data_IF_858357294410
#
_entry.id   IF_858357294410
#
_cell.length_a   1.000
_cell.length_b   1.000
_cell.length_c   1.000
_cell.angle_alpha   90.00
_cell.angle_beta   90.00
_cell.angle_gamma   90.00
#
_symmetry.space_group_name_H-M   'P 1'
#
loop_
_entity.id
_entity.type
_entity.pdbx_description
1 polymer ?
#
# COMPACT_ATOMS: atom_id res chain seq x y z
N UNK A 1 -49.48 -25.80 54.83
CA UNK A 1 -48.08 -25.72 54.26
C UNK A 1 -47.71 -26.69 53.35
N UNK A 2 -46.97 -25.91 52.18
CA UNK A 2 -46.27 -26.81 51.14
C UNK A 2 -46.76 -27.22 49.80
N UNK A 3 -47.11 -26.44 49.11
CA UNK A 3 -47.31 -26.57 47.69
C UNK A 3 -46.52 -25.30 46.49
N UNK A 4 -45.14 -25.35 47.16
CA UNK A 4 -44.20 -24.46 46.01
C UNK A 4 -43.31 -25.63 44.90
N UNK A 5 -43.67 -27.08 44.70
CA UNK A 5 -43.48 -27.63 43.45
C UNK A 5 -42.70 -26.96 42.23
N UNK A 6 -41.32 -27.13 42.22
CA UNK A 6 -40.52 -27.09 41.31
C UNK A 6 -41.25 -26.61 40.06
N UNK A 7 -40.73 -25.17 39.94
CA UNK A 7 -40.59 -25.15 37.97
C UNK A 7 -39.09 -24.46 38.29
N UNK A 8 -38.02 -25.91 38.30
CA UNK A 8 -36.95 -25.58 37.85
C UNK A 8 -37.00 -25.90 36.07
N UNK A 9 -37.51 -24.91 35.47
CA UNK A 9 -36.99 -24.28 33.71
C UNK A 9 -35.88 -24.50 33.64
N UNK A 10 -34.99 -25.29 33.29
CA UNK A 10 -33.87 -25.33 32.22
C UNK A 10 -32.95 -24.21 31.79
N UNK A 11 -31.72 -23.42 32.74
CA UNK A 11 -31.15 -22.42 32.15
C UNK A 11 -30.34 -22.91 30.72
N UNK A 12 -30.59 -22.89 29.49
CA UNK A 12 -30.15 -23.44 28.63
C UNK A 12 -30.54 -22.81 27.72
N UNK A 13 -29.77 -21.24 27.83
CA UNK A 13 -29.34 -20.57 26.24
C UNK A 13 -28.74 -19.45 26.70
N UNK A 14 -27.29 -19.11 26.88
CA UNK A 14 -26.28 -17.67 27.21
C UNK A 14 -25.20 -17.74 26.54
N UNK A 15 -25.29 -18.16 25.22
CA UNK A 15 -24.44 -18.48 24.35
C UNK A 15 -24.46 -17.85 22.61
N UNK A 16 -25.74 -17.36 22.64
CA UNK A 16 -26.28 -16.33 21.83
C UNK A 16 -25.54 -14.66 21.66
N UNK A 17 -26.12 -14.19 22.68
CA UNK A 17 -25.82 -13.00 23.07
C UNK A 17 -24.62 -12.16 22.57
N UNK A 18 -23.71 -12.97 22.92
CA UNK A 18 -22.41 -12.21 22.96
C UNK A 18 -21.42 -12.59 21.13
N UNK A 19 -22.00 -13.80 20.65
CA UNK A 19 -21.87 -13.56 19.00
C UNK A 19 -22.56 -12.92 18.08
N UNK A 20 -23.47 -12.65 18.56
CA UNK A 20 -24.67 -11.66 17.56
C UNK A 20 -23.83 -10.42 17.38
N UNK A 21 -23.26 -9.73 18.66
CA UNK A 21 -22.80 -8.32 19.04
C UNK A 21 -21.49 -8.23 18.20
N UNK A 22 -20.86 -8.96 18.76
CA UNK A 22 -19.07 -9.19 17.89
C UNK A 22 -19.07 -9.14 16.10
N UNK A 23 -20.07 -10.38 15.59
CA UNK A 23 -20.26 -10.22 14.04
C UNK A 23 -20.72 -8.87 13.67
N UNK A 24 -21.73 -7.98 14.20
CA UNK A 24 -21.83 -6.73 13.77
C UNK A 24 -20.36 -5.92 13.97
N UNK A 25 -19.78 -5.71 14.83
CA UNK A 25 -18.55 -4.46 14.90
C UNK A 25 -17.13 -5.16 14.12
N UNK A 26 -17.19 -6.84 13.76
CA UNK A 26 -16.42 -6.76 12.68
C UNK A 26 -16.87 -6.80 11.35
N UNK A 27 -17.97 -6.56 11.21
CA UNK A 27 -19.10 -6.39 9.93
C UNK A 27 -18.53 -4.42 9.38
N UNK A 28 -19.18 -4.06 10.54
CA UNK A 28 -18.48 -2.40 10.36
C UNK A 28 -17.38 -2.36 10.39
N UNK A 29 -15.87 -3.02 11.09
CA UNK A 29 -14.72 -2.56 10.75
C UNK A 29 -14.79 -3.00 9.11
N UNK A 30 -14.79 -3.94 8.45
CA UNK A 30 -14.71 -4.42 7.34
C UNK A 30 -15.49 -3.87 6.26
N UNK A 31 -16.34 -2.93 6.86
CA UNK A 31 -17.37 -2.38 5.62
C UNK A 31 -16.24 -1.08 5.73
N UNK A 32 -15.87 -0.12 7.06
CA UNK A 32 -15.24 0.71 6.88
C UNK A 32 -13.87 0.22 6.23
N UNK A 33 -13.56 -0.82 6.04
CA UNK A 33 -11.99 -0.48 5.10
C UNK A 33 -12.09 -0.76 3.57
N UNK A 34 -13.64 -1.47 3.67
CA UNK A 34 -13.93 -1.93 1.93
C UNK A 34 -13.97 -0.41 1.62
N UNK A 35 -14.40 0.66 2.04
CA UNK A 35 -15.18 1.84 1.83
C UNK A 35 -13.77 2.61 2.05
N UNK A 36 -12.70 2.73 2.47
CA UNK A 36 -11.51 3.79 2.90
C UNK A 36 -10.29 2.67 1.32
N UNK A 37 -10.45 1.92 0.92
CA UNK A 37 -9.94 0.80 -0.10
C UNK A 37 -10.17 1.24 -1.51
N UNK A 38 -11.60 1.56 -1.00
CA UNK A 38 -12.68 2.31 -2.51
C UNK A 38 -12.32 3.46 -3.06
N UNK A 39 -11.90 4.47 -1.48
CA UNK A 39 -11.73 5.35 -1.03
C UNK A 39 -9.94 5.83 -2.09
N UNK A 40 -9.27 5.14 -1.37
CA UNK A 40 -7.20 4.84 -2.46
C UNK A 40 -7.91 4.82 -3.58
N UNK A 41 -8.71 3.63 -4.15
CA UNK A 41 -8.51 3.15 -5.74
C UNK A 41 -9.18 4.56 -6.59
N UNK A 42 -9.76 5.37 -5.96
CA UNK A 42 -10.41 6.65 -6.39
C UNK A 42 -9.60 7.56 -6.54
N UNK A 43 -8.81 7.67 -5.47
CA UNK A 43 -7.44 9.27 -5.41
C UNK A 43 -6.66 8.51 -6.26
N UNK A 44 -5.93 7.35 -6.49
CA UNK A 44 -4.49 6.68 -7.22
C UNK A 44 -5.40 6.71 -8.74
N UNK A 45 -6.83 6.85 -9.16
CA UNK A 45 -6.99 7.02 -10.86
C UNK A 45 -6.67 8.34 -10.61
N UNK A 46 -7.07 9.14 -9.91
CA UNK A 46 -7.24 10.75 -10.02
C UNK A 46 -5.74 11.13 -10.16
N UNK A 47 -4.74 10.95 -9.50
CA UNK A 47 -3.78 11.06 -9.26
C UNK A 47 -2.89 10.42 -10.64
N UNK A 48 -3.22 9.83 -11.18
CA UNK A 48 -2.39 9.50 -12.31
C UNK A 48 -3.03 9.99 -13.52
N UNK A 49 -4.75 10.41 -13.38
CA UNK A 49 -4.98 11.82 -14.34
C UNK A 49 -4.44 12.60 -14.51
N UNK A 50 -4.26 13.44 -13.16
CA UNK A 50 -3.31 14.69 -12.60
C UNK A 50 -2.03 14.65 -13.37
N UNK A 51 -1.14 13.46 -13.16
CA UNK A 51 -0.22 13.41 -13.86
C UNK A 51 0.15 13.61 -15.06
N UNK A 52 -0.59 12.16 -15.67
CA UNK A 52 -1.03 12.73 -17.12
C UNK A 52 -0.79 13.94 -17.96
N UNK A 53 -2.03 14.70 -16.83
CA UNK A 53 -2.30 15.97 -17.64
C UNK A 53 -0.83 17.12 -17.56
N UNK A 54 0.13 16.78 -16.49
CA UNK A 54 1.33 17.41 -15.64
C UNK A 54 2.29 17.31 -17.03
N UNK A 55 2.24 15.96 -17.51
CA UNK A 55 2.92 15.25 -18.30
C UNK A 55 3.22 16.34 -19.48
N UNK A 56 1.60 16.12 -19.90
CA UNK A 56 1.05 16.99 -21.20
C UNK A 56 1.41 18.67 -21.21
N UNK A 57 1.48 19.28 -20.23
CA UNK A 57 1.88 20.54 -19.83
C UNK A 57 3.57 21.10 -20.14
N UNK A 58 3.53 19.61 -19.63
CA UNK A 58 5.78 19.42 -19.66
C UNK A 58 6.23 19.50 -21.14
N UNK A 59 5.67 18.49 -21.76
CA UNK A 59 5.97 18.69 -22.92
C UNK A 59 5.44 19.57 -24.25
N UNK A 60 4.35 20.61 -23.44
CA UNK A 60 4.35 21.87 -24.45
C UNK A 60 4.90 22.87 -23.73
N UNK A 61 5.56 22.77 -22.82
CA UNK A 61 6.81 23.73 -22.18
C UNK A 61 8.19 23.30 -22.98
N UNK A 62 8.13 22.34 -23.04
CA UNK A 62 9.30 21.98 -23.81
C UNK A 62 9.97 22.42 -25.34
N UNK A 63 8.40 21.91 -26.18
CA UNK A 63 8.17 22.40 -27.65
C UNK A 63 8.23 23.86 -27.92
N UNK A 64 7.76 24.43 -26.51
CA UNK A 64 7.99 26.50 -26.57
C UNK A 64 9.03 26.55 -26.43
N UNK A 65 10.03 26.02 -25.40
CA UNK A 65 11.09 26.21 -25.21
C UNK A 65 12.29 25.43 -26.44
N UNK A 66 11.67 25.02 -27.07
CA UNK A 66 12.87 24.87 -28.16
C UNK A 66 12.37 25.92 -29.65
N UNK A 67 11.10 25.77 -29.67
CA UNK A 67 10.70 27.39 -30.37
C UNK A 67 10.96 28.48 -30.19
N UNK A 68 11.50 29.00 -29.08
CA UNK A 68 12.09 29.85 -28.25
C UNK A 68 13.78 29.96 -28.90
N UNK A 69 14.56 29.02 -28.30
CA UNK A 69 16.12 28.65 -28.68
C UNK A 69 16.18 29.08 -30.62
N UNK A 70 15.13 28.36 -31.23
CA UNK A 70 15.20 28.34 -32.68
C UNK A 70 14.77 29.25 -33.28
N UNK A 71 14.12 30.10 -32.82
CA UNK A 71 13.41 31.83 -33.15
C UNK A 71 14.91 32.41 -32.49
N UNK A 72 15.16 32.45 -31.79
CA UNK A 72 16.76 32.86 -31.24
C UNK A 72 17.83 33.26 -31.89
N UNK A 73 17.79 31.64 -32.66
CA UNK A 73 19.23 30.98 -33.41
C UNK A 73 18.91 31.98 -34.96
N UNK A 74 17.67 31.55 -35.47
CA UNK A 74 17.22 32.19 -36.64
C UNK A 74 17.47 33.74 -36.77
N UNK A 75 16.91 34.70 -35.96
CA UNK A 75 17.35 36.04 -35.54
C UNK A 75 18.76 35.98 -35.89
N UNK A 76 19.74 35.71 -34.81
CA UNK A 76 21.12 36.06 -34.73
C UNK A 76 21.35 35.36 -36.29
N UNK A 77 21.28 34.58 -36.95
CA UNK A 77 21.97 34.34 -38.82
C UNK A 77 21.52 35.09 -39.36
N UNK A 78 19.66 35.64 -39.40
CA UNK A 78 19.48 36.59 -40.73
C UNK A 78 20.15 37.93 -40.44
N UNK A 79 20.51 38.36 -38.82
CA UNK A 79 20.49 39.82 -38.51
C UNK A 79 21.80 40.11 -39.80
N UNK A 80 22.49 39.71 -39.97
CA UNK A 80 23.74 40.30 -40.93
C UNK A 80 23.40 40.69 -42.28
N UNK A 81 22.51 40.17 -42.60
CA UNK A 81 21.88 40.07 -44.10
C UNK A 81 20.52 40.66 -44.18
N UNK A 82 19.42 40.25 -43.41
CA UNK A 82 17.86 41.06 -43.60
C UNK A 82 17.87 41.77 -42.21
N UNK A 83 18.11 43.21 -41.73
CA UNK A 83 17.61 43.26 -40.42
C UNK A 83 15.71 43.53 -39.87
N UNK A 84 14.98 43.62 -41.38
CA UNK A 84 13.52 43.09 -41.29
C UNK A 84 13.34 42.31 -40.26
N UNK A 85 13.65 41.00 -41.65
CA UNK A 85 13.75 39.63 -41.13
C UNK A 85 13.95 39.02 -39.88
N UNK A 86 15.45 39.71 -38.84
CA UNK A 86 15.86 39.22 -38.11
C UNK A 86 14.65 40.07 -36.53
N UNK A 87 14.29 41.43 -36.84
CA UNK A 87 13.49 41.88 -35.87
C UNK A 87 11.86 40.89 -36.02
N UNK A 88 11.50 40.35 -37.37
CA UNK A 88 10.08 39.31 -37.18
C UNK A 88 10.53 38.32 -35.99
N UNK A 89 11.83 37.49 -36.29
CA UNK A 89 12.26 36.47 -35.63
C UNK A 89 12.53 36.69 -34.20
N UNK A 90 12.66 37.99 -33.53
CA UNK A 90 12.58 38.64 -32.49
C UNK A 90 10.85 38.81 -31.90
N UNK A 91 10.45 39.28 -32.86
CA UNK A 91 8.85 39.29 -32.65
C UNK A 91 8.28 37.91 -32.47
N UNK A 92 8.61 36.99 -33.22
CA UNK A 92 8.07 35.38 -32.50
C UNK A 92 8.44 34.78 -31.27
N UNK A 93 10.06 35.22 -31.31
CA UNK A 93 10.40 34.27 -30.18
C UNK A 93 10.00 35.40 -28.75
N UNK A 94 9.54 36.32 -28.83
CA UNK A 94 8.80 37.30 -28.07
C UNK A 94 7.91 37.01 -27.23
N UNK A 95 6.62 36.31 -28.47
CA UNK A 95 5.28 35.85 -28.81
C UNK A 95 5.47 34.36 -28.04
N UNK A 96 6.71 33.63 -28.33
CA UNK A 96 6.43 32.15 -27.76
C UNK A 96 7.06 32.35 -26.46
N UNK A 97 8.02 33.16 -25.43
CA UNK A 97 8.03 33.81 -24.37
C UNK A 97 7.05 34.26 -23.76
N UNK A 98 6.18 35.14 -23.82
CA UNK A 98 5.04 35.03 -23.32
C UNK A 98 3.95 33.93 -22.91
N UNK A 99 3.75 32.91 -23.99
CA UNK A 99 3.06 31.68 -23.58
C UNK A 99 3.75 30.86 -22.86
N UNK A 100 5.56 30.82 -22.74
CA UNK A 100 6.40 29.96 -21.64
C UNK A 100 5.98 30.63 -20.37
N UNK A 101 6.01 31.95 -20.33
CA UNK A 101 5.72 32.52 -18.75
C UNK A 101 3.90 31.99 -18.64
N UNK A 102 3.22 31.57 -19.04
CA UNK A 102 2.06 31.26 -18.73
C UNK A 102 1.91 30.02 -18.38
N UNK A 103 2.22 29.17 -19.35
CA UNK A 103 2.47 27.79 -18.97
C UNK A 103 3.35 27.38 -18.25
N UNK A 104 4.53 28.17 -17.36
CA UNK A 104 5.22 27.65 -16.54
C UNK A 104 4.53 28.01 -15.01
N UNK A 105 3.85 29.24 -15.63
CA UNK A 105 2.70 29.31 -14.10
C UNK A 105 1.79 28.49 -13.92
N UNK A 106 1.08 27.95 -14.89
CA UNK A 106 -0.28 27.06 -14.64
C UNK A 106 0.38 25.57 -14.20
N UNK A 107 2.23 25.24 -14.84
CA UNK A 107 3.02 23.69 -14.60
C UNK A 107 3.07 24.10 -12.86
N UNK A 108 3.15 25.02 -12.44
CA UNK A 108 3.94 25.60 -10.95
C UNK A 108 2.39 24.92 -10.46
N UNK A 109 1.33 25.70 -10.87
CA UNK A 109 0.00 25.25 -10.10
C UNK A 109 -0.45 23.97 -10.65
N UNK A 110 -0.44 23.52 -10.93
CA UNK A 110 -0.39 21.91 -11.35
C UNK A 110 0.47 20.81 -10.73
N UNK A 111 1.43 21.22 -10.29
CA UNK A 111 2.28 20.55 -9.76
C UNK A 111 2.27 20.76 -7.94
N UNK A 112 1.63 21.75 -7.67
CA UNK A 112 1.28 21.64 -6.41
C UNK A 112 -0.11 21.00 -6.30
N UNK A 113 -1.00 21.18 -7.20
CA UNK A 113 -2.37 19.80 -7.30
C UNK A 113 -2.07 18.97 -6.93
N UNK A 114 -1.17 18.66 -8.15
CA UNK A 114 -0.65 17.15 -7.70
C UNK A 114 0.26 16.99 -6.45
N UNK A 115 0.93 17.27 -6.27
CA UNK A 115 1.20 17.27 -4.48
C UNK A 115 0.47 16.90 -3.99
N UNK A 116 -0.51 18.25 -3.92
CA UNK A 116 -1.88 17.61 -2.59
C UNK A 116 -2.62 16.43 -2.84
N UNK A 117 -2.76 15.99 -3.99
CA UNK A 117 -3.33 14.68 -4.26
C UNK A 117 -2.71 13.51 -3.76
N UNK A 118 -1.54 13.37 -4.07
CA UNK A 118 -0.62 12.35 -3.57
C UNK A 118 -0.73 12.61 -1.94
N UNK A 119 -0.41 13.57 -1.53
CA UNK A 119 -0.33 13.46 0.30
C UNK A 119 -1.33 12.86 0.52
N UNK A 120 -3.11 13.47 -0.27
CA UNK A 120 -4.50 12.68 0.40
C UNK A 120 -4.16 11.11 0.31
N UNK A 121 -3.23 10.68 -0.72
CA UNK A 121 -3.47 9.16 -1.44
C UNK A 121 -2.62 8.59 0.12
N UNK A 122 -1.72 8.83 -0.28
CA UNK A 122 -0.60 8.51 1.40
C UNK A 122 -1.08 8.46 2.69
N UNK A 123 -2.28 9.40 3.00
CA UNK A 123 -2.95 9.96 4.28
C UNK A 123 -3.76 8.46 4.29
N UNK A 124 -4.43 8.56 3.02
CA UNK A 124 -5.77 7.38 3.17
C UNK A 124 -5.08 5.71 2.95
N UNK A 125 -3.89 5.73 2.61
CA UNK A 125 -3.24 4.29 2.68
C UNK A 125 -2.54 3.98 3.86
N UNK A 126 -2.45 5.08 4.64
CA UNK A 126 -1.64 5.29 6.26
C UNK A 126 -2.64 4.69 6.85
N UNK A 127 -3.86 5.35 7.00
CA UNK A 127 -5.16 5.07 7.40
C UNK A 127 -5.75 3.49 7.51
N UNK A 128 -5.66 3.15 6.24
CA UNK A 128 -6.44 1.84 5.85
C UNK A 128 -4.98 0.94 6.58
N UNK A 129 -4.18 1.37 6.46
CA UNK A 129 -2.75 -0.01 7.27
C UNK A 129 -3.17 0.30 8.85
N UNK A 130 -3.24 1.49 9.21
CA UNK A 130 -3.98 1.48 10.60
C UNK A 130 -5.02 0.24 10.78
N UNK A 131 -6.30 0.87 10.24
CA UNK A 131 -7.58 0.27 10.61
C UNK A 131 -7.47 -1.47 10.55
N UNK A 132 -6.52 -2.00 9.65
CA UNK A 132 -5.84 -3.53 9.16
C UNK A 132 -5.23 -3.85 10.09
N UNK A 133 -4.50 -3.26 11.05
CA UNK A 133 -3.67 -3.65 12.37
C UNK A 133 -4.63 -3.85 13.56
N UNK A 134 -5.54 -2.94 13.40
CA UNK A 134 -6.35 -2.49 14.44
C UNK A 134 -7.52 -3.60 14.26
N UNK A 135 -8.03 -4.05 13.36
CA UNK A 135 -8.76 -5.32 13.07
C UNK A 135 -7.76 -6.11 13.49
N UNK A 136 -6.78 -6.76 12.80
CA UNK A 136 -6.40 -8.23 13.38
C UNK A 136 -6.02 -7.98 14.61
N UNK A 137 -5.19 -6.92 15.67
CA UNK A 137 -5.42 -6.96 17.36
C UNK A 137 -6.67 -7.23 17.91
N UNK A 138 -7.87 -6.44 16.92
CA UNK A 138 -9.41 -7.01 18.03
C UNK A 138 -8.94 -8.64 17.70
N UNK A 139 -8.91 -9.12 16.47
CA UNK A 139 -9.47 -10.35 16.33
C UNK A 139 -8.55 -11.54 16.98
N UNK A 140 -7.35 -11.54 16.81
CA UNK A 140 -6.32 -12.07 17.89
C UNK A 140 -6.93 -11.45 19.66
N UNK A 141 -7.69 -10.63 20.11
CA UNK A 141 -7.76 -10.35 21.62
C UNK A 141 -9.50 -11.35 21.65
N UNK A 142 -9.78 -11.50 20.75
CA UNK A 142 -11.60 -12.14 20.91
C UNK A 142 -10.59 -13.90 21.13
N UNK A 143 -10.11 -14.27 19.68
CA UNK A 143 -9.58 -15.41 19.98
C UNK A 143 -8.95 -15.69 22.03
N UNK A 144 -8.34 -14.88 22.29
CA UNK A 144 -7.48 -15.35 23.36
C UNK A 144 -9.01 -15.12 24.93
N UNK A 145 -9.54 -13.93 23.96
CA UNK A 145 -10.95 -13.98 25.39
C UNK A 145 -11.98 -15.11 25.10
N UNK A 146 -12.11 -16.03 23.91
CA UNK A 146 -12.76 -17.26 23.85
C UNK A 146 -11.82 -17.99 24.32
N UNK A 147 -10.63 -18.20 24.16
CA UNK A 147 -9.73 -18.96 24.76
C UNK A 147 -10.15 -19.29 26.39
N UNK A 148 -10.16 -18.21 27.19
CA UNK A 148 -10.39 -17.75 28.11
C UNK A 148 -11.55 -18.22 28.82
N UNK A 149 -12.82 -18.11 27.87
CA UNK A 149 -14.44 -18.49 28.14
C UNK A 149 -14.54 -19.75 28.32
N UNK A 150 -13.50 -20.26 27.22
CA UNK A 150 -14.08 -21.80 27.39
C UNK A 150 -12.97 -22.49 28.65
N UNK A 151 -11.63 -22.42 28.25
CA UNK A 151 -10.70 -22.72 29.89
C UNK A 151 -11.63 -22.65 31.11
N UNK A 152 -12.47 -21.44 31.82
CA UNK A 152 -13.28 -21.00 32.51
C UNK A 152 -14.28 -21.81 32.68
N UNK A 153 -14.99 -22.05 31.80
CA UNK A 153 -16.09 -23.58 31.61
C UNK A 153 -15.72 -24.73 31.53
N UNK A 154 -14.25 -24.50 31.57
CA UNK A 154 -13.70 -25.87 31.95
C UNK A 154 -13.24 -26.49 33.27
N UNK A 155 -12.84 -25.48 34.35
CA UNK A 155 -12.79 -25.58 35.43
C UNK A 155 -13.82 -26.47 36.05
N UNK A 156 -14.53 -27.15 35.57
CA UNK A 156 -15.67 -27.76 36.65
C UNK A 156 -15.96 -28.99 35.89
N UNK A 157 -14.86 -29.78 34.65
CA UNK A 157 -15.48 -30.45 33.83
C UNK A 157 -13.52 -31.45 34.18
N UNK A 158 -14.38 -33.00 34.11
CA UNK A 158 -13.30 -33.88 34.42
C UNK A 158 -12.30 -33.87 33.68
N UNK A 159 -11.14 -34.40 33.91
CA UNK A 159 -9.47 -34.57 33.01
C UNK A 159 -9.60 -34.93 31.63
N UNK A 160 -10.60 -35.69 31.29
CA UNK A 160 -11.14 -36.59 29.54
C UNK A 160 -11.43 -35.59 28.67
N UNK A 161 -12.35 -34.67 29.40
CA UNK A 161 -13.03 -33.73 28.81
C UNK A 161 -11.89 -32.49 28.32
N UNK A 162 -10.81 -32.82 28.77
CA UNK A 162 -9.94 -31.49 28.75
C UNK A 162 -9.47 -31.94 27.41
N UNK A 163 -8.80 -33.53 27.15
CA UNK A 163 -7.94 -33.79 25.99
C UNK A 163 -9.09 -33.92 24.46
N UNK A 164 -10.04 -33.58 24.69
CA UNK A 164 -11.23 -33.69 23.61
C UNK A 164 -11.48 -32.37 23.06
N UNK A 165 -11.21 -31.46 23.98
CA UNK A 165 -11.60 -30.06 23.89
C UNK A 165 -9.97 -29.50 23.20
N UNK A 166 -8.90 -30.10 23.33
CA UNK A 166 -7.66 -29.57 22.88
C UNK A 166 -8.08 -29.73 21.55
N UNK A 167 -8.34 -31.33 20.94
CA UNK A 167 -8.43 -31.60 19.74
C UNK A 167 -9.15 -30.87 18.40
N UNK A 168 -10.53 -30.49 19.49
CA UNK A 168 -11.83 -29.19 18.65
C UNK A 168 -10.86 -27.87 18.79
N UNK A 169 -9.95 -27.44 19.73
CA UNK A 169 -8.95 -26.44 19.45
C UNK A 169 -8.35 -26.53 18.43
N UNK A 170 -7.82 -27.20 18.21
CA UNK A 170 -6.38 -27.36 17.31
C UNK A 170 -7.48 -27.48 15.70
N UNK A 171 -8.65 -28.42 15.51
CA UNK A 171 -9.48 -27.91 14.38
C UNK A 171 -10.07 -26.88 14.27
N UNK A 172 -10.54 -26.02 15.27
CA UNK A 172 -10.88 -24.76 14.95
C UNK A 172 -9.62 -23.50 14.65
N UNK A 173 -8.94 -23.66 15.41
CA UNK A 173 -7.12 -23.15 14.61
C UNK A 173 -6.85 -23.27 13.37
N UNK A 174 -7.10 -24.43 13.34
CA UNK A 174 -6.77 -24.96 11.69
C UNK A 174 -7.67 -24.22 10.75
N UNK A 175 -8.87 -24.84 10.92
CA UNK A 175 -10.09 -24.02 9.96
C UNK A 175 -9.87 -22.78 9.71
N UNK A 176 -9.90 -22.18 11.29
CA UNK A 176 -9.32 -20.11 11.62
C UNK A 176 -8.47 -20.00 10.38
N UNK A 177 -7.32 -20.56 10.37
CA UNK A 177 -6.08 -20.86 9.64
C UNK A 177 -6.43 -20.47 8.04
N UNK A 178 -7.04 -21.96 7.77
CA UNK A 178 -7.38 -21.99 6.06
C UNK A 178 -8.55 -21.14 5.76
N UNK A 179 -9.46 -20.77 6.94
CA UNK A 179 -10.60 -19.63 6.44
C UNK A 179 -10.39 -18.27 6.23
N UNK A 180 -9.25 -18.04 7.02
CA UNK A 180 -8.22 -16.61 6.58
C UNK A 180 -7.69 -16.41 5.92
N UNK A 181 -7.54 -17.24 4.86
CA UNK A 181 -6.60 -17.55 3.51
C UNK A 181 -5.20 -16.72 3.75
N UNK A 182 -4.76 -17.36 4.80
CA UNK A 182 -3.32 -16.85 4.68
C UNK A 182 -2.44 -18.02 3.76
N UNK A 183 -3.30 -18.09 2.68
CA UNK A 183 -1.90 -18.47 1.45
C UNK A 183 -0.72 -17.56 2.23
N UNK A 184 0.02 -17.83 2.18
CA UNK A 184 1.53 -17.70 1.55
C UNK A 184 1.25 -17.47 0.85
N UNK A 185 0.62 -16.78 -0.06
CA UNK A 185 1.54 -15.89 -1.43
C UNK A 185 2.95 -15.79 -0.70
N UNK A 186 3.70 -16.60 -0.66
CA UNK A 186 5.04 -16.63 -1.10
C UNK A 186 5.19 -15.78 -1.84
N UNK A 187 5.36 -14.16 -1.86
CA UNK A 187 5.48 -13.54 -3.07
C UNK A 187 6.88 -13.56 -4.18
N UNK A 188 6.16 -14.20 -5.19
CA UNK A 188 7.01 -14.95 -6.26
C UNK A 188 7.96 -14.29 -6.84
N UNK A 189 7.94 -12.98 -6.40
CA UNK A 189 8.25 -11.88 -7.34
C UNK A 189 9.72 -11.70 -6.26
N UNK A 190 9.35 -11.78 -5.11
CA UNK A 190 9.89 -11.19 -3.45
C UNK A 190 10.89 -12.36 -3.64
N UNK A 191 10.14 -13.59 -3.33
CA UNK A 191 11.18 -14.69 -3.11
C UNK A 191 12.50 -15.21 -4.30
N UNK A 192 11.68 -14.72 -5.69
CA UNK A 192 12.57 -14.72 -6.96
C UNK A 192 13.92 -13.47 -6.72
N UNK A 193 13.82 -12.29 -6.35
CA UNK A 193 14.62 -11.43 -5.63
C UNK A 193 15.79 -12.16 -5.09
N UNK A 194 15.30 -12.61 -3.84
CA UNK A 194 15.71 -12.71 -2.86
C UNK A 194 16.71 -14.47 -3.44
N UNK A 195 16.59 -14.95 -4.00
CA UNK A 195 17.36 -16.20 -3.99
C UNK A 195 18.14 -15.51 -5.31
N UNK A 196 18.27 -14.86 -6.46
CA UNK A 196 19.49 -13.83 -7.35
C UNK A 196 20.14 -12.89 -6.46
N UNK A 197 19.64 -12.63 -5.46
CA UNK A 197 20.37 -11.13 -4.53
C UNK A 197 20.81 -12.35 -3.94
N UNK A 198 20.96 -13.45 -2.70
CA UNK A 198 21.82 -14.50 -2.47
C UNK A 198 22.55 -14.86 -2.66
N UNK A 199 22.17 -15.59 -4.52
CA UNK A 199 23.17 -16.05 -5.24
C UNK A 199 24.54 -15.17 -5.68
N UNK A 200 23.94 -13.99 -6.21
CA UNK A 200 25.43 -12.65 -6.31
C UNK A 200 26.17 -12.49 -5.51
N UNK A 201 25.65 -12.42 -3.91
CA UNK A 201 26.05 -11.96 -2.98
C UNK A 201 26.97 -13.38 -2.32
N UNK A 202 26.95 -14.38 -2.24
CA UNK A 202 27.84 -16.04 -2.43
C UNK A 202 28.69 -15.95 -3.83
N UNK A 203 28.30 -15.81 -4.89
CA UNK A 203 29.69 -15.65 -6.28
C UNK A 203 30.61 -14.27 -5.73
N UNK A 204 30.15 -13.33 -5.22
CA UNK A 204 30.89 -12.46 -5.08
C UNK A 204 31.69 -12.57 -3.52
N UNK A 205 31.29 -13.20 -2.80
CA UNK A 205 31.98 -13.79 -1.56
C UNK A 205 32.78 -15.08 -2.38
N UNK A 206 32.72 -15.62 -3.19
CA UNK A 206 33.68 -17.22 -3.47
C UNK A 206 34.64 -16.93 -4.60
N UNK A 207 34.41 -15.30 -5.38
CA UNK A 207 35.03 -14.49 -6.07
C UNK A 207 36.46 -13.70 -5.06
N UNK A 208 35.62 -13.74 -3.77
CA UNK A 208 37.03 -12.80 -2.81
C UNK A 208 37.60 -13.81 -2.41
N UNK A 209 36.90 -14.73 -2.11
CA UNK A 209 37.66 -16.44 -1.65
C UNK A 209 39.07 -16.84 -2.59
N UNK A 210 38.51 -16.46 -3.59
CA UNK A 210 39.66 -17.39 -4.98
C UNK A 210 40.70 -16.29 -5.27
N UNK A 211 40.57 -14.82 -5.17
CA UNK A 211 41.33 -14.00 -5.09
C UNK A 211 42.32 -14.17 -4.24
N UNK A 212 41.80 -14.18 -3.06
CA UNK A 212 42.64 -14.66 -1.71
C UNK A 212 43.51 -15.95 -2.29
N UNK A 213 42.97 -17.13 -2.48
CA UNK A 213 43.88 -18.06 -2.40
C UNK A 213 44.92 -17.93 -4.23
N UNK A 214 44.65 -17.03 -4.57
CA UNK A 214 45.64 -16.87 -6.26
C UNK A 214 46.57 -15.87 -5.83
N UNK A 215 46.49 -14.73 -4.63
CA UNK A 215 47.66 -13.68 -3.91
C UNK A 215 48.74 -14.95 -2.76
N UNK A 216 48.24 -15.94 -2.42
CA UNK A 216 48.59 -16.67 -1.74
C UNK A 216 50.19 -17.34 -2.43
N UNK A 217 49.39 -17.89 -3.82
CA UNK A 217 50.37 -18.61 -4.54
C UNK A 217 51.46 -18.01 -5.60
N UNK A 218 51.08 -16.22 -5.76
CA UNK A 218 52.12 -15.91 -6.38
C UNK A 218 53.32 -15.31 -5.52
N UNK A 219 53.45 -15.81 -4.78
CA UNK A 219 54.67 -15.62 -3.16
C UNK A 219 55.01 -16.22 -2.69
N UNK A 220 55.41 -17.55 -3.46
CA UNK A 220 55.91 -18.36 -3.63
C UNK A 220 57.01 -18.49 -4.79
#
# INVERSE_FOLDING_TARGET
MGLFKRISATITSSVDQAITRVENHDAIVAAAIKSTQTSAAKARVRLARVQKDGETLRARAHSLNRAEAAWASRAKTVAANDKPRALECVRRRKQVQAQLEHINASLKQHDELEGQVADTLQKIQARLAEMNQQRNMMRSRESVADAMRIINNLNGANASDIEETFDRWEVLITESELSSGNYDQVDTLEAGFIEVEDQAELEAELDALLNEEGRDHDSA
#
